data_IF_380891508827
#
_entry.id   IF_380891508827
#
_cell.length_a   1.000
_cell.length_b   1.000
_cell.length_c   1.000
_cell.angle_alpha   90.00
_cell.angle_beta   90.00
_cell.angle_gamma   90.00
#
_symmetry.space_group_name_H-M   'P 1'
#
loop_
_entity.id
_entity.type
_entity.pdbx_description
1 polymer ?
#
# COMPACT_ATOMS: atom_id res chain seq x y z
N UNK A 1 -7.61 -39.59 -1.18
CA UNK A 1 -7.08 -38.94 0.32
C UNK A 1 -7.27 -39.57 1.58
N UNK A 2 -5.94 -38.92 1.72
CA UNK A 2 -5.55 -40.10 2.73
C UNK A 2 -6.03 -39.83 4.52
N UNK A 3 -6.78 -40.90 4.63
CA UNK A 3 -7.79 -41.09 5.95
C UNK A 3 -6.97 -41.13 6.86
N UNK A 4 -5.94 -41.00 7.15
CA UNK A 4 -4.76 -41.02 8.33
C UNK A 4 -4.50 -39.69 8.71
N UNK A 5 -4.46 -38.79 7.57
CA UNK A 5 -3.70 -36.70 7.82
C UNK A 5 -5.59 -36.68 8.24
N UNK A 6 -6.65 -37.48 7.78
CA UNK A 6 -7.84 -36.19 8.27
C UNK A 6 -8.04 -36.28 9.79
N UNK A 7 -7.71 -37.78 10.26
CA UNK A 7 -8.11 -38.82 11.37
C UNK A 7 -7.16 -38.14 12.37
N UNK A 8 -5.85 -37.76 12.59
CA UNK A 8 -4.86 -37.08 13.05
C UNK A 8 -5.25 -35.44 12.80
N UNK A 9 -5.78 -34.52 12.11
CA UNK A 9 -6.09 -34.04 12.20
C UNK A 9 -7.37 -33.63 12.73
N UNK A 10 -8.48 -33.84 13.09
CA UNK A 10 -9.29 -34.31 13.52
C UNK A 10 -9.12 -34.63 15.19
N UNK A 11 -7.96 -34.96 15.45
CA UNK A 11 -7.59 -35.78 17.15
C UNK A 11 -6.73 -34.13 17.31
N UNK A 12 -5.80 -33.81 16.52
CA UNK A 12 -5.54 -32.12 16.63
C UNK A 12 -6.70 -30.81 16.66
N UNK A 13 -7.53 -30.98 16.31
CA UNK A 13 -8.37 -29.84 16.08
C UNK A 13 -9.23 -30.40 17.86
N UNK A 14 -9.57 -31.57 17.97
CA UNK A 14 -9.92 -31.84 19.14
C UNK A 14 -9.53 -31.76 20.30
N UNK A 15 -8.27 -31.68 20.48
CA UNK A 15 -7.70 -31.03 21.59
C UNK A 15 -7.18 -30.12 21.96
N UNK A 16 -6.94 -29.36 20.23
CA UNK A 16 -7.12 -27.35 20.79
C UNK A 16 -8.13 -27.10 20.81
N UNK A 17 -9.69 -27.78 20.75
CA UNK A 17 -10.75 -27.20 21.32
C UNK A 17 -11.01 -27.27 22.78
N UNK A 18 -10.28 -28.38 23.17
CA UNK A 18 -10.18 -28.83 24.88
C UNK A 18 -9.43 -27.71 25.20
N UNK A 19 -8.29 -27.74 25.22
CA UNK A 19 -7.78 -26.25 25.85
C UNK A 19 -8.00 -25.31 25.83
N UNK A 20 -9.10 -24.57 24.23
CA UNK A 20 -9.74 -23.44 24.52
C UNK A 20 -10.73 -23.50 25.73
N UNK A 21 -11.26 -24.64 25.39
CA UNK A 21 -12.26 -24.53 27.32
C UNK A 21 -11.99 -24.59 28.15
N UNK A 22 -10.90 -25.16 28.36
CA UNK A 22 -10.35 -25.22 29.74
C UNK A 22 -9.71 -23.59 30.18
N UNK A 23 -9.12 -23.16 29.30
CA UNK A 23 -8.68 -21.65 29.38
C UNK A 23 -10.10 -20.77 30.02
N UNK A 24 -11.02 -20.93 29.32
CA UNK A 24 -12.45 -20.22 29.14
C UNK A 24 -12.55 -20.30 30.60
N UNK A 25 -13.25 -21.57 30.95
CA UNK A 25 -13.35 -22.23 32.07
C UNK A 25 -12.91 -21.62 33.24
N UNK A 26 -11.72 -21.26 33.02
CA UNK A 26 -10.92 -20.78 34.25
C UNK A 26 -10.79 -19.05 34.24
N UNK A 27 -11.43 -18.55 33.09
CA UNK A 27 -11.45 -17.31 33.12
C UNK A 27 -12.98 -17.34 34.10
N UNK A 28 -13.55 -17.73 33.57
CA UNK A 28 -15.00 -17.34 34.45
C UNK A 28 -15.32 -17.87 35.67
N UNK A 29 -14.41 -18.91 36.19
CA UNK A 29 -14.50 -18.90 37.15
C UNK A 29 -13.39 -18.50 37.83
N UNK A 30 -12.37 -17.77 37.68
CA UNK A 30 -11.79 -16.77 38.45
C UNK A 30 -12.38 -15.46 38.27
N UNK A 31 -13.42 -15.33 38.00
CA UNK A 31 -14.11 -13.90 37.17
C UNK A 31 -15.31 -13.50 38.31
N UNK A 32 -15.81 -14.31 39.20
CA UNK A 32 -16.49 -14.18 40.74
C UNK A 32 -17.44 -13.41 40.45
N UNK A 33 -18.55 -13.30 39.68
CA UNK A 33 -19.84 -12.59 39.48
C UNK A 33 -19.89 -11.94 38.21
N UNK A 34 -21.40 -12.10 38.03
CA UNK A 34 -22.07 -11.33 36.50
C UNK A 34 -21.63 -9.77 36.40
N UNK A 35 -21.78 -9.14 37.26
CA UNK A 35 -21.27 -7.94 36.65
C UNK A 35 -19.72 -7.68 36.78
N UNK A 36 -18.96 -8.10 36.75
CA UNK A 36 -17.35 -8.07 36.28
C UNK A 36 -17.43 -8.69 35.18
N UNK A 37 -18.48 -8.90 34.39
CA UNK A 37 -18.29 -9.49 33.07
C UNK A 37 -18.37 -8.62 32.45
N UNK A 38 -18.96 -7.37 32.00
CA UNK A 38 -19.01 -6.13 31.42
C UNK A 38 -17.87 -5.51 30.68
N UNK A 39 -16.62 -5.18 31.91
CA UNK A 39 -15.48 -4.76 31.40
C UNK A 39 -14.34 -5.99 30.65
N UNK A 40 -14.79 -7.23 31.08
CA UNK A 40 -13.52 -8.02 30.53
C UNK A 40 -14.57 -9.31 29.29
N UNK A 41 -15.87 -8.62 28.97
CA UNK A 41 -16.25 -8.52 27.44
C UNK A 41 -15.97 -8.11 26.31
N UNK A 42 -15.16 -6.99 26.70
CA UNK A 42 -14.37 -6.16 25.50
C UNK A 42 -13.33 -6.96 25.52
N UNK A 43 -12.36 -7.17 26.55
CA UNK A 43 -10.94 -8.03 26.29
C UNK A 43 -11.00 -9.41 25.79
N UNK A 44 -11.95 -10.08 25.73
CA UNK A 44 -12.20 -11.58 25.70
C UNK A 44 -13.43 -11.68 24.69
N UNK A 45 -14.11 -11.08 24.49
CA UNK A 45 -15.35 -11.39 23.62
C UNK A 45 -15.07 -12.17 22.34
N UNK A 46 -13.99 -12.03 21.53
CA UNK A 46 -14.00 -13.08 20.66
C UNK A 46 -13.08 -14.54 21.45
N UNK A 47 -13.03 -14.83 22.04
CA UNK A 47 -12.59 -16.30 22.56
C UNK A 47 -13.55 -16.78 23.15
N UNK A 48 -15.00 -16.00 23.61
CA UNK A 48 -16.35 -16.25 24.19
C UNK A 48 -17.16 -16.49 22.32
N UNK A 49 -16.48 -15.90 21.70
CA UNK A 49 -17.41 -15.74 20.20
C UNK A 49 -16.95 -17.24 19.33
N UNK A 50 -15.96 -17.22 19.34
CA UNK A 50 -15.06 -18.41 18.94
C UNK A 50 -15.42 -20.24 19.36
N UNK A 51 -15.54 -19.80 21.21
CA UNK A 51 -16.03 -21.18 21.71
C UNK A 51 -17.98 -21.72 21.38
N UNK A 52 -18.55 -20.44 21.76
CA UNK A 52 -20.45 -20.40 21.10
C UNK A 52 -20.23 -20.54 19.74
N UNK A 53 -19.74 -20.02 18.48
CA UNK A 53 -19.58 -20.55 17.07
C UNK A 53 -19.27 -21.96 16.92
N UNK A 54 -18.41 -22.13 17.57
CA UNK A 54 -17.75 -23.52 17.06
C UNK A 54 -18.79 -25.00 17.74
N UNK A 55 -19.27 -24.30 18.92
CA UNK A 55 -20.25 -25.55 19.60
C UNK A 55 -21.25 -25.27 18.91
N UNK A 56 -22.10 -24.47 18.44
CA UNK A 56 -23.34 -24.31 17.44
C UNK A 56 -23.28 -24.85 16.19
N UNK A 57 -21.97 -24.73 15.76
CA UNK A 57 -21.66 -25.22 14.10
C UNK A 57 -20.91 -26.29 13.90
N UNK A 58 -20.54 -27.09 14.77
CA UNK A 58 -19.88 -28.20 14.52
C UNK A 58 -20.82 -29.18 13.92
N UNK A 59 -22.18 -29.07 14.42
CA UNK A 59 -23.27 -29.87 14.31
C UNK A 59 -23.78 -29.43 12.59
N UNK A 60 -23.46 -28.63 12.19
CA UNK A 60 -24.55 -28.47 11.25
C UNK A 60 -23.08 -28.70 9.44
N UNK A 61 -22.07 -29.05 10.01
CA UNK A 61 -20.94 -29.32 8.79
C UNK A 61 -19.95 -28.38 8.20
N UNK A 62 -20.24 -27.18 9.17
CA UNK A 62 -19.28 -25.92 8.43
C UNK A 62 -18.01 -25.70 9.23
N UNK A 63 -17.19 -26.64 8.16
CA UNK A 63 -15.87 -26.95 8.38
C UNK A 63 -14.73 -25.01 8.40
N UNK A 64 -15.27 -24.27 7.88
CA UNK A 64 -14.60 -23.18 7.81
C UNK A 64 -14.46 -22.28 8.84
N UNK A 65 -15.72 -22.45 9.41
CA UNK A 65 -15.03 -22.09 10.88
C UNK A 65 -13.62 -22.84 11.51
N UNK A 66 -13.52 -23.84 11.60
CA UNK A 66 -11.99 -23.97 12.20
C UNK A 66 -11.18 -22.91 11.68
N UNK A 67 -11.46 -22.01 10.99
CA UNK A 67 -10.27 -20.90 11.08
C UNK A 67 -10.01 -19.93 11.49
N UNK A 68 -11.52 -19.80 12.73
CA UNK A 68 -11.91 -18.55 13.77
C UNK A 68 -10.76 -18.64 14.87
N UNK A 69 -9.96 -19.64 15.10
CA UNK A 69 -9.14 -20.03 16.64
C UNK A 69 -7.97 -19.12 15.66
N UNK A 70 -7.47 -19.20 14.89
CA UNK A 70 -6.44 -18.63 13.90
C UNK A 70 -6.84 -16.83 14.28
N UNK A 71 -7.42 -16.48 14.25
CA UNK A 71 -7.70 -14.95 15.03
C UNK A 71 -7.07 -14.40 15.80
N UNK A 72 -6.84 -15.89 17.05
CA UNK A 72 -5.90 -15.25 18.51
C UNK A 72 -4.54 -15.44 17.77
N UNK A 73 -4.25 -15.30 16.82
CA UNK A 73 -2.49 -15.41 16.00
C UNK A 73 -2.53 -13.46 16.54
N UNK A 74 -3.65 -12.62 16.00
CA UNK A 74 -3.75 -10.98 16.42
C UNK A 74 -3.38 -10.71 17.69
N UNK A 75 -3.89 -11.71 19.06
CA UNK A 75 -3.89 -11.36 20.26
C UNK A 75 -2.34 -11.74 20.48
N UNK A 76 -1.98 -13.14 19.94
CA UNK A 76 -0.79 -13.22 20.29
C UNK A 76 0.55 -12.66 19.56
N UNK A 77 0.29 -11.90 18.29
CA UNK A 77 1.47 -10.95 17.52
C UNK A 77 2.11 -9.59 18.21
N UNK A 78 1.24 -9.93 19.72
CA UNK A 78 2.26 -9.18 20.76
C UNK A 78 2.92 -7.69 20.70
N UNK A 79 2.09 -6.91 20.06
CA UNK A 79 2.71 -5.27 19.91
C UNK A 79 2.07 -4.87 21.29
N UNK A 80 3.20 -4.57 21.98
CA UNK A 80 3.05 -4.14 23.38
C UNK A 80 1.88 -3.32 23.91
N UNK A 81 1.33 -2.79 23.03
CA UNK A 81 0.05 -1.84 22.66
C UNK A 81 -1.43 -2.67 22.39
N UNK A 82 -1.77 -3.91 23.18
CA UNK A 82 -2.76 -4.52 22.51
C UNK A 82 -4.01 -3.56 23.06
N UNK A 83 -4.11 -2.74 23.78
CA UNK A 83 -5.15 -2.09 24.08
C UNK A 83 -5.21 -0.96 22.58
N UNK A 84 -4.48 -1.12 22.10
CA UNK A 84 -4.51 -0.08 21.04
C UNK A 84 -5.34 -1.13 19.57
N UNK A 85 -5.02 -2.32 19.74
CA UNK A 85 -5.66 -3.23 18.70
C UNK A 85 -7.58 -3.10 18.73
N UNK A 86 -7.93 -3.08 19.95
CA UNK A 86 -9.29 -2.74 20.85
C UNK A 86 -9.29 -1.83 19.76
N UNK A 87 -8.83 -0.74 20.78
CA UNK A 87 -8.76 0.87 20.23
C UNK A 87 -9.10 1.13 18.39
N UNK A 88 -8.39 0.26 18.05
CA UNK A 88 -8.87 0.41 16.69
C UNK A 88 -10.26 -0.32 16.06
N UNK A 89 -10.58 -1.21 16.58
CA UNK A 89 -11.85 -1.53 16.86
C UNK A 89 -12.89 -0.73 16.59
N UNK A 90 -12.67 -0.25 18.46
CA UNK A 90 -13.81 1.03 18.71
C UNK A 90 -13.40 1.61 17.45
N UNK A 91 -12.75 2.10 16.49
CA UNK A 91 -12.85 3.19 15.20
C UNK A 91 -13.98 2.90 14.76
N UNK A 92 -13.81 1.22 14.28
CA UNK A 92 -14.54 0.76 13.33
C UNK A 92 -15.92 0.74 13.47
N UNK A 93 -15.97 0.45 14.71
CA UNK A 93 -17.19 0.42 15.50
C UNK A 93 -18.10 2.07 15.37
N UNK A 94 -17.37 2.74 15.67
CA UNK A 94 -17.89 4.50 15.23
C UNK A 94 -17.82 4.56 14.13
N UNK A 95 -17.05 4.65 13.23
CA UNK A 95 -17.45 4.57 11.86
C UNK A 95 -18.16 3.75 11.17
N UNK A 96 -18.55 2.89 12.13
CA UNK A 96 -20.02 1.51 11.12
C UNK A 96 -21.10 2.10 11.15
N UNK A 97 -21.52 2.88 11.54
CA UNK A 97 -22.92 3.81 11.58
C UNK A 97 -23.14 4.75 10.29
N UNK A 98 -21.77 5.58 10.23
CA UNK A 98 -21.43 6.05 9.34
C UNK A 98 -21.02 5.79 8.17
N UNK A 99 -20.38 4.23 7.68
CA UNK A 99 -19.99 3.62 6.44
C UNK A 99 -21.29 2.76 6.03
N UNK A 100 -22.23 2.14 7.48
CA UNK A 100 -23.72 2.05 7.01
C UNK A 100 -24.73 2.98 6.28
N UNK A 101 -24.29 3.94 6.24
CA UNK A 101 -25.10 4.97 5.00
C UNK A 101 -24.47 4.73 3.97
N UNK A 102 -22.66 4.87 3.81
CA UNK A 102 -22.56 4.37 2.57
C UNK A 102 -22.95 3.16 1.73
N UNK A 103 -22.93 2.13 2.70
CA UNK A 103 -23.21 0.79 2.22
C UNK A 103 -24.61 1.20 1.24
N UNK A 104 -25.56 1.28 2.29
CA UNK A 104 -27.07 1.95 1.96
C UNK A 104 -26.71 2.65 0.90
N UNK A 105 -26.45 4.03 0.73
CA UNK A 105 -26.55 4.64 -0.34
C UNK A 105 -25.86 4.24 -1.52
N UNK A 106 -24.69 3.26 -1.72
CA UNK A 106 -23.61 2.41 -2.41
C UNK A 106 -25.06 2.16 -3.34
N UNK A 107 -25.81 0.76 -2.06
CA UNK A 107 -26.89 0.03 -2.64
C UNK A 107 -27.91 0.46 -3.35
N UNK A 108 -28.18 1.85 -3.10
CA UNK A 108 -29.61 2.08 -3.57
C UNK A 108 -29.47 2.47 -4.94
N UNK A 109 -27.64 3.57 -5.12
CA UNK A 109 -27.13 3.82 -6.71
C UNK A 109 -27.19 2.89 -6.94
N UNK A 110 -26.57 1.72 -6.85
CA UNK A 110 -26.95 0.09 -7.38
C UNK A 110 -28.18 0.08 -8.08
N UNK A 111 -28.90 -0.25 -7.11
CA UNK A 111 -30.15 -0.42 -7.62
C UNK A 111 -31.00 0.64 -8.50
N UNK A 112 -31.14 2.30 -8.83
CA UNK A 112 -31.21 2.80 -9.69
C UNK A 112 -30.48 2.53 -10.79
N UNK A 113 -29.41 2.55 -10.71
CA UNK A 113 -28.28 1.73 -12.35
C UNK A 113 -28.55 0.40 -12.70
N UNK A 114 -29.33 -0.13 -12.09
CA UNK A 114 -29.28 -1.70 -12.09
C UNK A 114 -30.49 -2.03 -12.77
N UNK A 115 -31.38 -0.95 -12.58
CA UNK A 115 -33.04 -0.95 -13.30
C UNK A 115 -32.97 -0.81 -14.76
N UNK A 116 -31.76 0.67 -14.73
CA UNK A 116 -31.67 1.17 -15.49
C UNK A 116 -31.20 0.06 -16.74
N UNK A 117 -29.88 -0.60 -16.51
CA UNK A 117 -29.15 -1.53 -17.18
C UNK A 117 -29.89 -3.11 -17.73
N UNK A 118 -30.82 -3.37 -16.98
CA UNK A 118 -31.82 -4.36 -16.96
C UNK A 118 -32.69 -4.16 -18.25
N UNK A 119 -33.32 -2.91 -18.02
CA UNK A 119 -34.08 -2.27 -18.89
C UNK A 119 -33.80 -2.54 -20.24
N UNK A 120 -32.54 -1.47 -20.45
CA UNK A 120 -31.19 -1.10 -21.73
C UNK A 120 -31.05 -2.76 -22.60
N UNK A 121 -29.62 -3.13 -21.36
CA UNK A 121 -28.87 -4.24 -22.10
C UNK A 121 -29.60 -5.56 -21.70
N UNK A 122 -30.48 -6.30 -21.74
CA UNK A 122 -31.53 -7.18 -21.49
C UNK A 122 -30.69 -7.93 -22.66
N UNK A 123 -30.53 -9.48 -22.30
CA UNK A 123 -29.87 -10.24 -23.51
C UNK A 123 -28.76 -10.05 -24.35
N UNK A 124 -28.00 -9.03 -23.87
CA UNK A 124 -27.23 -8.54 -25.05
C UNK A 124 -25.80 -9.31 -25.06
N UNK A 125 -25.64 -9.31 -23.48
CA UNK A 125 -24.46 -10.19 -23.16
C UNK A 125 -24.29 -11.78 -23.70
N UNK A 126 -25.73 -12.15 -23.82
CA UNK A 126 -25.82 -13.65 -24.35
C UNK A 126 -25.67 -13.86 -25.91
N UNK A 127 -25.25 -12.62 -26.46
CA UNK A 127 -26.19 -13.01 -28.29
C UNK A 127 -24.07 -12.77 -28.41
N UNK A 128 -23.70 -13.86 -29.25
CA UNK A 128 -22.13 -14.11 -30.02
C UNK A 128 -22.19 -14.96 -31.11
N UNK A 129 -21.38 -14.44 -32.04
CA UNK A 129 -20.95 -15.17 -33.14
C UNK A 129 -20.77 -16.88 -33.11
N UNK A 130 -21.23 -17.67 -33.67
CA UNK A 130 -21.35 -18.91 -33.32
C UNK A 130 -20.83 -19.73 -34.98
N UNK A 131 -20.02 -20.48 -34.66
CA UNK A 131 -19.80 -20.94 -36.17
C UNK A 131 -20.31 -22.70 -36.31
N UNK A 132 -20.86 -23.10 -37.39
CA UNK A 132 -21.51 -24.65 -36.97
C UNK A 132 -20.22 -25.35 -37.29
N UNK A 133 -20.08 -26.44 -35.98
CA UNK A 133 -19.29 -27.49 -35.70
C UNK A 133 -19.98 -28.61 -35.99
N UNK A 134 -18.83 -29.96 -36.13
CA UNK A 134 -19.89 -31.49 -36.70
C UNK A 134 -21.29 -31.82 -36.03
N UNK A 135 -21.60 -31.00 -35.21
CA UNK A 135 -22.91 -31.37 -34.59
C UNK A 135 -23.35 -30.36 -33.37
N UNK A 136 -22.59 -29.21 -32.98
CA UNK A 136 -22.79 -28.61 -32.14
C UNK A 136 -22.66 -26.75 -32.62
N UNK A 137 -23.27 -25.66 -31.97
CA UNK A 137 -22.63 -24.35 -31.92
C UNK A 137 -21.09 -24.20 -31.38
N UNK A 138 -20.05 -23.87 -32.29
CA UNK A 138 -18.99 -23.19 -31.01
C UNK A 138 -18.74 -21.97 -31.26
N UNK A 139 -18.43 -21.24 -30.06
CA UNK A 139 -18.62 -20.13 -30.33
C UNK A 139 -17.24 -19.56 -30.91
N UNK A 140 -16.74 -18.63 -31.69
CA UNK A 140 -15.91 -18.11 -32.55
C UNK A 140 -14.99 -17.17 -31.28
N UNK A 141 -13.57 -17.23 -31.94
CA UNK A 141 -12.61 -17.22 -30.94
C UNK A 141 -11.76 -16.14 -31.97
N UNK A 142 -11.42 -14.76 -31.58
CA UNK A 142 -11.69 -14.19 -30.17
C UNK A 142 -12.93 -14.25 -29.96
N UNK A 143 -13.46 -14.24 -28.72
CA UNK A 143 -15.54 -13.82 -28.70
C UNK A 143 -15.92 -13.21 -29.63
N UNK A 144 -17.20 -12.61 -29.72
CA UNK A 144 -17.33 -11.62 -30.74
C UNK A 144 -18.84 -11.50 -30.45
N UNK A 145 -19.38 -10.21 -29.94
CA UNK A 145 -20.53 -10.00 -29.51
C UNK A 145 -21.28 -9.46 -31.27
N UNK A 146 -22.64 -9.69 -31.20
CA UNK A 146 -23.46 -9.10 -32.32
C UNK A 146 -24.84 -9.05 -32.22
N UNK A 147 -25.03 -8.11 -32.90
CA UNK A 147 -26.52 -7.26 -33.14
C UNK A 147 -27.49 -7.88 -33.70
N UNK A 148 -28.63 -8.33 -33.51
CA UNK A 148 -29.65 -8.41 -34.45
C UNK A 148 -30.12 -7.95 -35.82
N UNK A 149 -30.05 -8.44 -36.79
CA UNK A 149 -30.30 -8.12 -37.89
C UNK A 149 -31.76 -7.51 -38.36
N UNK A 150 -32.25 -7.02 -37.45
CA UNK A 150 -33.69 -6.24 -37.31
C UNK A 150 -33.09 -5.03 -36.56
N UNK A 151 -32.16 -5.07 -35.49
CA UNK A 151 -32.01 -3.52 -34.94
C UNK A 151 -31.08 -2.73 -36.21
N UNK A 152 -32.16 -1.56 -35.92
CA UNK A 152 -32.27 -0.34 -37.01
C UNK A 152 -30.74 0.57 -36.95
N UNK A 153 -30.10 0.30 -35.48
CA UNK A 153 -29.00 0.99 -34.99
C UNK A 153 -27.57 0.16 -34.57
N UNK A 154 -26.52 0.81 -35.96
CA UNK A 154 -24.98 0.49 -35.79
C UNK A 154 -24.60 -0.82 -35.31
N UNK A 155 -25.29 -1.67 -35.11
CA UNK A 155 -24.82 -2.90 -34.08
C UNK A 155 -24.07 -3.44 -35.10
N UNK A 156 -22.43 -4.58 -34.78
CA UNK A 156 -21.44 -5.51 -35.29
C UNK A 156 -22.68 -6.83 -35.81
N UNK A 157 -22.08 -7.08 -37.42
CA UNK A 157 -22.62 -8.31 -37.94
C UNK A 157 -21.34 -9.36 -37.64
N UNK A 158 -21.80 -10.25 -37.31
CA UNK A 158 -20.89 -11.54 -37.30
C UNK A 158 -20.20 -12.07 -38.64
N UNK A 159 -18.74 -12.46 -39.23
CA UNK A 159 -17.96 -12.70 -40.49
C UNK A 159 -18.77 -13.65 -40.71
N UNK A 160 -18.84 -13.72 -42.22
CA UNK A 160 -19.52 -14.58 -43.20
C UNK A 160 -19.62 -16.14 -42.99
N UNK A 161 -18.46 -16.27 -42.00
CA UNK A 161 -18.37 -17.82 -41.57
C UNK A 161 -19.31 -17.93 -40.18
N UNK A 162 -19.89 -17.09 -39.73
CA UNK A 162 -20.61 -17.06 -38.67
C UNK A 162 -22.08 -16.56 -38.18
N UNK A 163 -22.60 -16.69 -37.45
CA UNK A 163 -24.12 -16.71 -37.51
C UNK A 163 -24.21 -16.18 -35.97
N UNK A 164 -24.90 -15.04 -35.56
CA UNK A 164 -25.57 -14.25 -34.36
C UNK A 164 -26.49 -15.27 -33.82
N UNK A 165 -25.88 -15.97 -32.87
CA UNK A 165 -26.73 -16.73 -31.67
C UNK A 165 -27.09 -16.45 -30.41
N UNK A 166 -27.60 -16.15 -29.58
CA UNK A 166 -28.35 -16.09 -28.05
C UNK A 166 -27.86 -17.67 -27.84
N UNK A 167 -26.65 -17.68 -27.02
CA UNK A 167 -26.05 -18.95 -26.43
C UNK A 167 -26.20 -18.19 -25.06
N UNK A 168 -26.37 -18.91 -24.20
CA UNK A 168 -25.94 -18.54 -22.61
C UNK A 168 -24.96 -17.74 -21.99
N UNK A 169 -25.25 -16.90 -20.84
CA UNK A 169 -24.68 -15.85 -20.35
C UNK A 169 -23.05 -16.28 -20.49
N UNK A 170 -22.11 -15.43 -20.87
CA UNK A 170 -20.97 -15.83 -20.35
C UNK A 170 -20.13 -15.77 -19.08
N UNK A 171 -18.93 -16.51 -18.75
CA UNK A 171 -18.81 -16.81 -17.52
C UNK A 171 -19.53 -17.22 -16.48
N UNK A 172 -20.17 -18.37 -16.80
CA UNK A 172 -20.93 -19.98 -16.54
C UNK A 172 -22.48 -19.04 -15.77
N UNK A 173 -22.70 -17.86 -16.38
CA UNK A 173 -23.76 -16.96 -16.61
C UNK A 173 -23.61 -15.81 -15.30
N UNK A 174 -22.45 -15.29 -14.51
CA UNK A 174 -22.13 -14.48 -13.79
C UNK A 174 -22.24 -12.90 -14.60
N UNK A 175 -22.00 -13.05 -15.73
CA UNK A 175 -21.90 -11.91 -16.40
C UNK A 175 -23.19 -11.84 -17.47
N UNK A 176 -23.56 -10.97 -16.70
CA UNK A 176 -25.35 -10.90 -17.80
C UNK A 176 -26.21 -9.27 -16.85
N UNK A 177 -26.61 -8.80 -18.11
CA UNK A 177 -27.96 -8.21 -17.32
C UNK A 177 -29.28 -8.44 -17.40
N UNK A 178 -29.71 -9.78 -17.22
CA UNK A 178 -31.13 -10.57 -17.57
C UNK A 178 -31.25 -10.39 -16.02
N UNK A 179 -30.54 -10.68 -14.73
CA UNK A 179 -30.99 -10.49 -13.47
C UNK A 179 -30.24 -9.62 -12.94
N UNK A 180 -30.80 -8.99 -11.52
CA UNK A 180 -30.25 -7.70 -10.72
C UNK A 180 -28.81 -8.38 -10.18
N UNK A 181 -28.46 -9.38 -9.98
CA UNK A 181 -27.38 -9.91 -8.72
C UNK A 181 -25.95 -10.09 -9.93
N UNK A 182 -26.33 -10.81 -11.11
CA UNK A 182 -25.53 -10.75 -12.05
C UNK A 182 -24.95 -9.44 -12.08
N UNK A 183 -25.90 -8.20 -12.55
CA UNK A 183 -25.98 -6.81 -13.15
C UNK A 183 -25.04 -5.88 -11.89
N UNK A 184 -25.27 -6.53 -10.64
CA UNK A 184 -24.71 -5.58 -9.74
C UNK A 184 -23.10 -6.37 -9.53
N UNK A 185 -22.89 -7.60 -10.12
CA UNK A 185 -21.43 -7.85 -9.97
C UNK A 185 -20.97 -7.07 -11.38
N UNK A 186 -21.51 -7.23 -12.07
CA UNK A 186 -20.35 -6.24 -13.50
C UNK A 186 -20.64 -4.61 -12.93
N UNK A 187 -21.69 -4.12 -12.15
CA UNK A 187 -21.40 -2.87 -11.84
C UNK A 187 -20.47 -2.27 -10.83
N UNK A 188 -20.12 -3.46 -9.95
CA UNK A 188 -18.98 -3.03 -9.21
C UNK A 188 -17.71 -3.47 -9.43
N UNK A 189 -17.79 -4.54 -10.19
CA UNK A 189 -16.39 -4.36 -11.14
C UNK A 189 -16.23 -3.17 -12.37
N UNK A 190 -17.20 -2.22 -13.12
CA UNK A 190 -17.27 -1.35 -13.35
C UNK A 190 -16.87 -0.06 -12.47
N UNK A 191 -17.84 -0.06 -11.46
CA UNK A 191 -17.04 1.10 -10.10
C UNK A 191 -15.75 1.07 -9.81
N UNK A 192 -14.77 -0.61 -9.82
CA UNK A 192 -13.55 -0.43 -9.35
C UNK A 192 -12.64 -0.30 -10.72
N UNK A 193 -12.90 -0.27 -11.81
CA UNK A 193 -12.34 0.01 -12.94
C UNK A 193 -11.45 -1.32 -13.29
N UNK A 194 -12.25 -2.63 -13.19
CA UNK A 194 -11.85 -3.83 -13.06
C UNK A 194 -12.52 -4.62 -14.27
N UNK A 195 -12.00 -4.78 -15.22
CA UNK A 195 -12.84 -5.65 -16.42
C UNK A 195 -13.86 -4.63 -17.26
N UNK A 196 -14.06 -3.50 -16.87
CA UNK A 196 -14.93 -2.82 -17.34
C UNK A 196 -15.28 -2.21 -19.26
N UNK A 197 -13.84 -2.50 -19.32
CA UNK A 197 -14.04 -2.18 -20.82
C UNK A 197 -14.04 -3.52 -22.03
N UNK A 198 -14.32 -4.18 -21.30
CA UNK A 198 -15.16 -5.83 -21.97
C UNK A 198 -16.70 -5.79 -21.95
N UNK A 199 -17.10 -5.35 -21.15
CA UNK A 199 -18.59 -5.62 -21.06
C UNK A 199 -19.16 -4.06 -21.70
N UNK A 200 -18.04 -2.67 -21.71
CA UNK A 200 -18.00 -1.81 -22.55
C UNK A 200 -18.63 -2.47 -24.43
N UNK A 201 -16.90 -3.29 -24.77
CA UNK A 201 -16.65 -3.13 -25.98
C UNK A 201 -17.91 -4.51 -26.17
N UNK A 202 -19.10 -5.15 -25.62
CA UNK A 202 -19.11 -6.27 -25.88
C UNK A 202 -20.70 -5.50 -25.90
N UNK A 203 -21.00 -4.71 -25.37
CA UNK A 203 -22.41 -3.66 -25.53
C UNK A 203 -22.63 -2.57 -26.54
N UNK A 204 -21.30 -1.63 -26.63
CA UNK A 204 -21.33 -1.12 -28.25
C UNK A 204 -21.41 -1.96 -29.52
N UNK A 205 -21.17 -3.30 -28.93
CA UNK A 205 -20.87 -4.14 -30.26
C UNK A 205 -22.74 -4.44 -31.23
N UNK A 206 -23.61 -4.27 -29.94
CA UNK A 206 -24.88 -4.39 -30.23
C UNK A 206 -26.01 -2.97 -30.23
N UNK A 207 -25.24 -2.10 -29.80
CA UNK A 207 -26.22 -1.04 -29.34
C UNK A 207 -25.32 0.20 -29.44
N UNK A 208 -26.45 1.10 -30.02
CA UNK A 208 -25.70 2.83 -30.70
C UNK A 208 -24.84 3.23 -29.42
N UNK A 209 -24.15 4.05 -29.87
CA UNK A 209 -22.78 4.42 -29.05
C UNK A 209 -23.78 5.70 -27.91
N UNK A 210 -24.99 5.76 -28.37
CA UNK A 210 -25.62 7.06 -27.25
C UNK A 210 -25.93 6.50 -26.00
N UNK A 211 -26.28 5.14 -25.96
CA UNK A 211 -26.44 4.71 -24.39
C UNK A 211 -25.61 3.88 -23.90
N UNK A 212 -24.14 4.42 -24.25
CA UNK A 212 -23.31 3.78 -23.99
C UNK A 212 -22.60 4.92 -22.37
N UNK A 213 -23.45 6.33 -22.79
CA UNK A 213 -23.20 7.43 -21.64
C UNK A 213 -23.57 6.48 -20.51
N UNK A 214 -24.46 5.63 -20.27
CA UNK A 214 -24.35 4.72 -18.48
C UNK A 214 -22.90 4.24 -18.04
N UNK A 215 -22.19 4.14 -18.57
CA UNK A 215 -20.50 3.15 -18.34
C UNK A 215 -20.17 4.49 -17.86
N UNK A 216 -19.75 5.41 -18.67
CA UNK A 216 -18.69 7.03 -18.09
C UNK A 216 -19.93 7.28 -16.94
N UNK A 217 -20.94 7.51 -17.16
CA UNK A 217 -21.82 8.03 -15.94
C UNK A 217 -21.97 7.03 -14.51
N UNK A 218 -21.83 5.67 -14.87
CA UNK A 218 -21.47 4.60 -13.53
C UNK A 218 -20.35 4.76 -13.13
N UNK A 219 -18.81 5.29 -13.94
CA UNK A 219 -17.69 5.42 -13.09
C UNK A 219 -17.85 6.84 -12.76
N UNK A 220 -18.22 7.82 -13.31
CA UNK A 220 -18.06 8.73 -12.63
C UNK A 220 -19.14 8.92 -11.61
N UNK A 221 -20.09 8.64 -11.36
CA UNK A 221 -20.67 8.22 -10.02
C UNK A 221 -20.39 7.33 -9.08
N UNK A 222 -19.65 6.41 -9.16
CA UNK A 222 -19.10 5.36 -8.38
C UNK A 222 -17.84 5.85 -8.09
N UNK A 223 -17.02 6.24 -8.97
CA UNK A 223 -15.73 6.34 -8.36
C UNK A 223 -15.49 7.76 -7.72
N UNK A 224 -16.30 8.81 -8.61
CA UNK A 224 -15.78 10.28 -7.51
C UNK A 224 -17.26 10.04 -6.19
N UNK A 225 -18.19 9.85 -6.79
CA UNK A 225 -18.85 9.89 -5.48
C UNK A 225 -19.19 8.79 -4.23
N UNK A 226 -18.76 7.35 -4.67
CA UNK A 226 -19.00 6.29 -3.42
C UNK A 226 -17.63 6.03 -2.87
N UNK A 227 -16.47 5.91 -3.81
CA UNK A 227 -15.43 5.55 -3.53
C UNK A 227 -14.70 6.87 -2.74
N UNK A 228 -14.64 8.12 -3.00
CA UNK A 228 -14.19 9.44 -2.52
C UNK A 228 -15.08 9.73 -0.90
N UNK A 229 -16.27 9.30 -1.16
CA UNK A 229 -17.10 9.62 -0.02
C UNK A 229 -16.66 8.36 1.27
N UNK A 230 -16.26 7.13 0.60
CA UNK A 230 -15.79 6.29 1.40
C UNK A 230 -14.58 6.45 2.08
N UNK A 231 -13.45 7.04 1.30
CA UNK A 231 -12.18 7.88 2.00
C UNK A 231 -12.72 8.70 2.83
N UNK A 232 -13.16 9.89 2.62
CA UNK A 232 -13.79 11.05 3.42
C UNK A 232 -14.17 10.55 5.24
N UNK A 233 -15.01 9.12 4.78
CA UNK A 233 -15.60 8.68 6.38
C UNK A 233 -14.65 8.17 6.84
N UNK A 234 -13.76 7.69 5.96
CA UNK A 234 -12.71 6.99 7.33
C UNK A 234 -11.94 7.89 7.52
N UNK A 235 -11.29 8.77 7.09
CA UNK A 235 -10.64 9.82 7.15
C UNK A 235 -11.01 10.74 8.22
N UNK A 236 -12.35 10.85 8.15
CA UNK A 236 -12.85 11.60 9.61
C UNK A 236 -13.26 10.66 11.10
N UNK A 237 -13.66 9.47 10.84
CA UNK A 237 -13.02 8.74 11.46
C UNK A 237 -12.33 8.31 12.44
N UNK A 238 -10.69 8.04 11.67
CA UNK A 238 -9.61 8.04 11.82
C UNK A 238 -8.97 9.52 12.71
N UNK A 239 -9.66 10.21 11.95
CA UNK A 239 -8.73 11.88 12.79
C UNK A 239 -9.88 12.19 14.27
N UNK A 240 -11.63 11.59 14.12
CA UNK A 240 -11.96 11.97 15.29
C UNK A 240 -11.51 11.07 16.38
N UNK A 241 -10.91 9.82 16.09
CA UNK A 241 -10.04 8.70 16.85
C UNK A 241 -9.02 9.30 17.15
N UNK A 242 -8.50 9.92 16.35
CA UNK A 242 -6.91 10.32 16.73
C UNK A 242 -7.28 11.40 18.32
N UNK A 243 -8.37 12.73 17.76
CA UNK A 243 -7.96 13.87 18.72
C UNK A 243 -9.04 13.23 20.17
N UNK A 244 -9.34 12.13 20.20
CA UNK A 244 -10.34 11.09 21.61
C UNK A 244 -9.10 10.94 22.54
N UNK A 245 -8.01 10.40 21.55
CA UNK A 245 -6.48 9.94 22.06
C UNK A 245 -6.05 11.01 22.85
N UNK A 246 -5.28 12.34 22.77
CA UNK A 246 -5.01 13.44 23.43
C UNK A 246 -6.00 13.59 24.80
N UNK A 247 -6.09 13.33 25.54
CA UNK A 247 -6.63 13.81 27.30
C UNK A 247 -6.21 15.21 27.40
N UNK A 248 -6.39 16.68 27.00
CA UNK A 248 -6.26 17.30 27.60
C UNK A 248 -5.46 18.59 26.69
N UNK A 249 -5.47 17.99 24.83
CA UNK A 249 -5.36 19.00 24.27
C UNK A 249 -6.81 19.80 23.56
N UNK A 250 -6.78 21.11 24.06
CA UNK A 250 -7.67 22.21 22.99
C UNK A 250 -6.38 22.07 21.98
N UNK A 251 -7.49 21.99 20.49
CA UNK A 251 -6.95 22.00 19.33
C UNK A 251 -5.93 23.22 19.10
N UNK A 252 -4.78 22.11 19.11
CA UNK A 252 -3.34 22.96 18.71
C UNK A 252 -3.58 23.32 17.43
N UNK A 253 -3.81 23.98 16.55
CA UNK A 253 -3.53 24.49 15.04
C UNK A 253 -2.10 24.37 15.03
N UNK A 254 -1.92 23.81 13.36
CA UNK A 254 -1.03 23.30 12.56
C UNK A 254 -0.09 24.74 12.85
N UNK A 255 -0.50 25.80 13.22
CA UNK A 255 0.26 26.90 13.08
C UNK A 255 1.05 26.90 14.50
N UNK A 256 0.50 26.83 15.79
CA UNK A 256 1.09 26.09 16.68
C UNK A 256 2.34 25.30 17.00
N UNK A 257 1.94 23.44 16.20
CA UNK A 257 2.72 23.07 16.02
C UNK A 257 4.28 23.58 15.14
N UNK A 258 3.64 24.52 14.10
CA UNK A 258 4.99 24.69 13.38
C UNK A 258 5.74 26.09 14.00
N UNK A 259 5.12 26.70 15.10
CA UNK A 259 5.69 27.40 15.80
C UNK A 259 6.16 26.93 16.90
N UNK A 260 6.23 26.09 17.39
CA UNK A 260 7.12 24.58 18.57
C UNK A 260 8.29 24.41 17.82
N UNK A 261 7.94 23.89 16.59
CA UNK A 261 9.48 23.60 16.06
C UNK A 261 10.07 24.59 15.93
N UNK A 262 9.85 25.62 14.84
CA UNK A 262 10.74 26.99 15.08
C UNK A 262 11.30 27.22 15.96
N UNK A 263 10.96 26.79 17.23
CA UNK A 263 11.41 27.22 18.80
C UNK A 263 12.23 26.10 19.22
N UNK A 264 12.05 25.28 18.64
CA UNK A 264 13.24 23.90 18.90
C UNK A 264 14.41 24.11 18.13
N UNK A 265 14.37 24.42 16.82
CA UNK A 265 15.37 25.22 15.91
C UNK A 265 16.23 26.18 16.36
N UNK A 266 15.47 27.02 17.26
CA UNK A 266 16.16 28.11 17.43
C UNK A 266 16.55 28.13 18.44
N UNK A 267 16.49 26.93 19.65
CA UNK A 267 17.07 26.60 20.91
C UNK A 267 18.45 25.97 20.80
N UNK A 268 17.89 24.59 19.59
CA UNK A 268 19.49 23.83 19.03
C UNK A 268 20.16 24.65 18.44
N UNK A 269 19.54 26.32 17.74
CA UNK A 269 21.03 27.18 17.56
C UNK A 269 21.66 27.84 18.43
N UNK A 270 21.24 27.86 19.72
CA UNK A 270 21.35 28.91 20.61
C UNK A 270 21.88 28.06 21.43
N UNK A 271 22.37 26.69 21.77
CA UNK A 271 23.36 25.67 22.37
C UNK A 271 24.77 26.09 22.54
N UNK A 272 25.79 26.88 23.71
CA UNK A 272 26.97 27.17 23.84
C UNK A 272 27.65 26.04 23.46
N UNK A 273 28.10 26.13 22.49
CA UNK A 273 30.02 24.74 22.11
C UNK A 273 30.63 25.63 23.36
N UNK A 274 30.33 24.30 23.93
CA UNK A 274 31.43 24.35 25.29
C UNK A 274 32.45 24.35 25.16
N UNK A 275 32.92 25.14 25.35
CA UNK A 275 34.63 25.87 25.63
C UNK A 275 35.20 25.09 27.03
N UNK A 276 35.54 23.59 26.89
CA UNK A 276 36.14 23.59 28.21
C UNK A 276 37.89 23.98 27.68
N UNK A 277 37.57 25.34 28.62
CA UNK A 277 39.12 25.92 28.56
C UNK A 277 39.49 25.46 29.83
N UNK A 278 39.77 24.89 30.31
CA UNK A 278 40.77 23.53 31.82
C UNK A 278 42.24 24.22 31.20
N UNK A 279 42.93 25.63 31.66
CA UNK A 279 44.28 25.54 31.67
C UNK A 279 44.86 24.68 32.12
N UNK A 280 45.25 23.86 31.63
CA UNK A 280 46.31 22.88 31.73
C UNK A 280 47.78 23.17 31.46
N UNK A 281 48.75 23.65 32.22
CA UNK A 281 49.99 24.25 31.64
C UNK A 281 50.65 22.83 31.46
N UNK A 282 51.57 22.37 30.68
CA UNK A 282 52.28 21.79 30.21
C UNK A 282 53.07 22.47 29.39
N UNK A 283 54.29 22.89 29.46
CA UNK A 283 55.44 23.29 28.69
C UNK A 283 55.78 22.15 27.94
N UNK A 284 55.43 22.70 26.72
CA UNK A 284 56.09 21.66 25.28
C UNK A 284 56.53 22.34 24.06
N UNK A 285 57.92 22.60 24.06
CA UNK A 285 58.70 22.56 23.07
C UNK A 285 58.33 23.57 21.48
N UNK A 286 58.63 24.68 21.33
CA UNK A 286 58.03 25.48 19.96
C UNK A 286 57.76 24.66 18.68
N UNK A 287 58.11 23.81 18.89
CA UNK A 287 58.46 23.34 17.27
C UNK A 287 56.38 22.26 16.50
N UNK A 288 55.70 21.70 18.30
CA UNK A 288 54.67 21.52 18.90
C UNK A 288 53.81 22.89 18.42
N UNK A 289 53.96 24.08 19.05
CA UNK A 289 52.93 25.21 18.61
C UNK A 289 52.79 25.83 17.58
N UNK A 290 54.07 25.33 16.59
CA UNK A 290 53.89 25.78 14.69
C UNK A 290 53.21 24.99 14.53
N UNK A 291 52.57 23.95 14.86
CA UNK A 291 52.15 22.38 13.92
C UNK A 291 50.71 22.67 14.87
N UNK A 292 50.39 23.13 16.08
CA UNK A 292 49.25 23.28 16.32
C UNK A 292 48.86 24.84 15.43
N UNK A 293 49.12 25.53 15.39
CA UNK A 293 48.54 26.85 14.82
C UNK A 293 48.32 26.54 13.39
N UNK A 294 48.67 26.04 12.54
CA UNK A 294 48.82 25.16 11.67
C UNK A 294 47.21 24.29 11.01
N UNK A 295 47.37 23.61 12.02
CA UNK A 295 46.16 22.49 12.02
C UNK A 295 44.84 23.39 12.34
N UNK A 296 44.99 24.23 13.44
CA UNK A 296 43.81 24.80 14.05
C UNK A 296 43.25 26.39 13.05
N UNK A 297 43.95 26.74 11.61
CA UNK A 297 43.78 27.30 10.82
C UNK A 297 43.65 26.42 9.44
N UNK A 298 43.59 25.22 9.52
CA UNK A 298 43.03 24.23 8.34
C UNK A 298 41.86 23.61 9.07
N UNK A 299 41.91 23.61 9.80
CA UNK A 299 39.94 23.37 10.55
C UNK A 299 39.11 24.10 10.81
N UNK A 300 39.48 25.07 10.86
CA UNK A 300 38.92 26.90 10.73
C UNK A 300 38.45 26.81 9.15
N UNK A 301 39.27 26.51 8.45
CA UNK A 301 38.92 26.84 6.76
C UNK A 301 38.04 25.54 6.66
N UNK A 302 38.04 24.43 6.92
CA UNK A 302 37.57 23.50 6.30
C UNK A 302 36.05 23.03 7.27
N UNK A 303 36.15 23.87 8.07
CA UNK A 303 34.53 24.48 8.86
C UNK A 303 34.05 25.32 8.35
N UNK A 304 34.43 26.25 7.95
CA UNK A 304 34.22 27.47 6.50
C UNK A 304 33.60 26.57 5.47
N UNK A 305 34.20 25.92 5.15
CA UNK A 305 33.44 24.98 3.40
C UNK A 305 32.46 24.10 3.85
N UNK A 306 32.18 23.39 5.19
CA UNK A 306 31.24 22.12 5.54
C UNK A 306 30.06 22.94 6.23
N UNK A 307 30.23 24.71 6.82
CA UNK A 307 29.02 24.82 7.23
C UNK A 307 28.83 25.68 5.85
N UNK A 308 29.16 25.80 4.56
CA UNK A 308 28.64 26.39 3.41
C UNK A 308 27.38 26.04 2.62
N UNK A 309 26.35 27.74 2.49
CA UNK A 309 25.28 27.10 1.88
C UNK A 309 25.40 26.60 0.42
N UNK A 310 26.57 26.25 -0.07
CA UNK A 310 27.00 25.99 -1.56
C UNK A 310 27.00 24.63 -1.18
N UNK A 311 27.53 23.50 -0.25
CA UNK A 311 27.66 22.12 -0.61
C UNK A 311 26.78 21.46 -0.79
N UNK A 312 25.49 21.57 0.54
CA UNK A 312 24.06 21.02 0.30
C UNK A 312 23.55 20.73 -1.53
N UNK A 313 23.73 22.43 -1.92
CA UNK A 313 23.18 22.66 -3.63
C UNK A 313 23.83 22.36 -4.40
N UNK A 314 25.08 21.96 -4.42
CA UNK A 314 25.75 21.27 -5.40
C UNK A 314 25.54 19.69 -5.43
N UNK A 315 25.39 19.19 -4.18
CA UNK A 315 25.00 17.55 -3.62
C UNK A 315 23.50 17.47 -4.15
N UNK A 316 22.83 18.07 -3.71
CA UNK A 316 21.44 18.31 -4.50
C UNK A 316 20.91 18.14 -6.02
N UNK A 317 21.86 19.12 -6.57
CA UNK A 317 22.35 19.44 -8.11
C UNK A 317 23.15 17.99 -8.79
N UNK A 318 23.80 17.57 -7.85
CA UNK A 318 25.01 16.09 -8.26
C UNK A 318 24.09 14.88 -8.60
N UNK A 319 23.12 15.23 -7.57
CA UNK A 319 21.81 13.78 -7.49
C UNK A 319 21.30 14.01 -8.73
N UNK A 320 20.54 15.05 -8.90
CA UNK A 320 19.85 15.17 -10.47
C UNK A 320 20.38 14.79 -11.31
N UNK A 321 22.00 15.62 -11.73
CA UNK A 321 22.54 14.67 -12.76
C UNK A 321 22.76 13.16 -12.88
N UNK A 322 23.08 12.74 -11.52
CA UNK A 322 23.05 10.90 -11.49
C UNK A 322 21.61 10.15 -11.87
N UNK A 323 20.51 10.85 -11.50
CA UNK A 323 19.48 10.12 -11.98
C UNK A 323 19.02 10.31 -13.11
N UNK A 324 19.37 11.66 -13.55
CA UNK A 324 18.64 12.03 -15.23
C UNK A 324 19.40 10.73 -16.17
N UNK A 325 20.92 10.84 -15.92
CA UNK A 325 22.36 10.13 -16.51
C UNK A 325 21.76 8.41 -16.79
N UNK A 326 21.39 8.57 -15.03
CA UNK A 326 21.74 6.53 -15.37
C UNK A 326 19.83 6.46 -15.56
N UNK A 327 19.52 6.93 -16.06
CA UNK A 327 18.08 6.81 -16.97
C UNK A 327 17.91 6.62 -18.40
N UNK A 328 18.88 6.91 -18.43
CA UNK A 328 19.25 7.40 -20.15
C UNK A 328 19.58 6.13 -21.22
N UNK A 329 20.25 4.98 -20.47
CA UNK A 329 20.65 3.54 -20.82
C UNK A 329 18.99 2.79 -21.28
N UNK A 330 19.43 2.40 -22.34
CA UNK A 330 18.35 1.60 -23.32
C UNK A 330 18.65 0.67 -24.21
N UNK A 331 18.16 -0.04 -24.53
CA UNK A 331 18.35 -1.74 -25.70
C UNK A 331 18.95 -1.14 -26.96
N UNK A 332 20.28 -1.47 -27.17
CA UNK A 332 21.10 -1.24 -28.44
C UNK A 332 21.66 0.14 -28.40
N UNK A 333 21.86 0.75 -27.03
CA UNK A 333 22.19 1.64 -27.15
C UNK A 333 24.04 2.20 -27.58
N UNK A 334 24.25 3.48 -28.26
CA UNK A 334 25.79 3.42 -28.66
C UNK A 334 26.57 3.74 -27.82
N UNK A 335 27.91 3.48 -28.26
CA UNK A 335 29.14 2.74 -27.48
C UNK A 335 29.14 4.40 -26.68
N UNK A 336 29.00 5.68 -26.90
CA UNK A 336 29.31 6.98 -26.69
C UNK A 336 27.94 7.24 -25.15
N UNK A 337 27.15 7.03 -25.27
CA UNK A 337 26.05 6.82 -24.30
C UNK A 337 26.52 5.96 -23.15
N UNK A 338 27.07 4.60 -23.06
CA UNK A 338 27.86 3.91 -22.37
C UNK A 338 28.99 4.86 -21.51
N UNK A 339 29.75 5.50 -22.25
CA UNK A 339 30.90 6.38 -22.20
C UNK A 339 30.64 7.45 -20.83
N UNK A 340 29.31 8.27 -21.32
CA UNK A 340 28.88 9.12 -20.81
C UNK A 340 28.01 8.79 -18.95
N UNK A 341 27.29 7.64 -19.31
CA UNK A 341 27.17 7.00 -17.74
C UNK A 341 27.97 6.67 -17.19
N UNK A 342 29.26 6.11 -17.53
CA UNK A 342 30.41 5.74 -16.48
C UNK A 342 31.45 7.13 -16.65
N UNK A 343 31.48 8.07 -16.89
CA UNK A 343 31.95 9.19 -16.72
C UNK A 343 31.52 10.22 -15.67
N UNK A 344 29.94 10.06 -16.31
CA UNK A 344 29.01 11.24 -15.24
C UNK A 344 28.90 10.68 -13.37
N UNK A 345 29.02 8.97 -13.47
CA UNK A 345 29.32 7.90 -12.13
C UNK A 345 30.50 8.24 -11.68
N UNK A 346 31.41 8.42 -12.72
CA UNK A 346 32.91 8.84 -11.38
C UNK A 346 32.88 10.33 -11.23
N UNK A 347 32.51 10.82 -11.51
CA UNK A 347 32.85 12.81 -11.30
C UNK A 347 32.23 12.66 -10.41
N UNK A 348 30.69 12.15 -10.57
CA UNK A 348 29.50 12.20 -9.55
C UNK A 348 30.32 11.51 -7.93
N UNK A 349 30.57 10.63 -8.11
CA UNK A 349 31.21 9.77 -7.05
C UNK A 349 32.57 10.35 -6.50
N UNK A 350 33.33 10.67 -7.37
CA UNK A 350 34.53 11.75 -6.44
C UNK A 350 33.88 12.87 -5.91
N UNK A 351 32.71 13.47 -6.28
CA UNK A 351 32.42 14.88 -5.68
C UNK A 351 31.83 14.21 -4.57
N UNK A 352 30.56 13.02 -4.63
CA UNK A 352 30.61 12.74 -2.91
C UNK A 352 31.15 12.37 -2.14
N UNK A 353 32.50 11.54 -2.78
CA UNK A 353 33.05 11.11 -1.76
C UNK A 353 33.79 12.18 -0.88
N UNK A 354 34.03 13.50 -1.94
CA UNK A 354 34.67 14.47 -1.22
C UNK A 354 34.25 15.24 -0.37
N UNK A 355 33.09 15.74 -0.38
CA UNK A 355 31.81 16.17 0.16
C UNK A 355 32.03 15.75 1.66
N UNK A 356 32.13 14.16 1.27
CA UNK A 356 31.63 13.12 2.98
C UNK A 356 33.22 13.19 3.40
N UNK A 357 34.11 13.46 2.82
CA UNK A 357 35.64 13.25 3.64
C UNK A 357 35.33 14.72 3.93
N UNK A 358 34.98 15.84 3.60
CA UNK A 358 34.94 17.07 4.65
C UNK A 358 34.10 16.86 5.56
N UNK A 359 32.68 16.51 5.54
CA UNK A 359 31.80 16.47 6.68
C UNK A 359 32.33 15.79 7.99
N UNK A 360 33.00 14.76 7.12
CA UNK A 360 33.79 13.80 8.02
C UNK A 360 34.71 14.37 8.89
N UNK A 361 35.89 14.98 8.41
CA UNK A 361 36.09 15.76 9.37
C UNK A 361 36.07 16.87 9.79
N UNK A 362 35.06 17.62 9.88
CA UNK A 362 34.70 18.49 10.44
C UNK A 362 34.23 18.46 11.80
N UNK A 363 33.06 17.31 11.66
CA UNK A 363 32.11 16.70 12.55
C UNK A 363 32.50 15.88 13.90
N UNK A 364 33.87 15.05 13.05
CA UNK A 364 34.38 13.93 13.83
C UNK A 364 33.23 12.96 13.91
N UNK A 365 34.00 11.28 14.04
CA UNK A 365 33.35 10.26 13.77
C UNK A 365 31.96 10.05 14.42
N UNK A 366 31.97 10.03 16.00
CA UNK A 366 30.93 10.02 17.15
C UNK A 366 29.88 10.71 16.19
N UNK A 367 29.66 12.23 16.00
CA UNK A 367 28.62 13.03 15.58
C UNK A 367 28.45 12.98 14.10
N UNK A 368 29.08 12.75 13.38
CA UNK A 368 28.83 11.99 12.07
C UNK A 368 28.08 10.85 12.17
N UNK A 369 28.09 9.78 12.83
CA UNK A 369 27.39 8.47 12.75
C UNK A 369 26.26 8.65 13.13
N UNK A 370 26.17 9.61 14.48
CA UNK A 370 24.59 9.63 15.32
C UNK A 370 23.46 10.23 14.10
N UNK A 371 24.28 11.36 13.46
CA UNK A 371 23.09 11.60 12.17
C UNK A 371 22.94 10.83 11.45
N UNK A 372 21.62 9.95 10.81
CA UNK A 372 21.03 9.14 9.72
C UNK A 372 21.24 9.31 8.43
N UNK A 373 20.91 10.71 7.98
CA UNK A 373 21.56 11.14 6.41
C UNK A 373 23.03 11.13 6.26
N UNK A 374 24.16 11.14 7.33
CA UNK A 374 25.80 10.99 7.14
C UNK A 374 26.08 9.80 7.10
N UNK A 375 25.33 8.74 7.95
CA UNK A 375 25.26 7.33 7.48
C UNK A 375 24.85 6.81 6.45
N UNK A 376 23.52 7.69 5.71
CA UNK A 376 23.14 6.83 4.66
C UNK A 376 24.03 6.97 3.31
N UNK A 377 24.36 8.58 3.55
CA UNK A 377 25.54 9.16 2.50
C UNK A 377 26.58 8.21 2.47
N UNK A 378 27.34 8.12 3.36
CA UNK A 378 28.38 6.58 3.66
C UNK A 378 28.16 5.53 2.82
N UNK A 379 26.79 5.17 2.82
CA UNK A 379 26.37 3.76 2.43
C UNK A 379 26.52 4.48 1.38
N UNK A 380 25.84 5.14 0.52
CA UNK A 380 25.79 5.43 -0.66
C UNK A 380 27.13 5.42 -1.87
N UNK A 381 27.66 6.18 -1.21
CA UNK A 381 29.27 6.21 -1.63
C UNK A 381 30.09 5.23 -1.63
N UNK A 382 29.90 4.12 -0.62
CA UNK A 382 30.43 3.02 -0.70
C UNK A 382 30.21 1.65 -1.43
N UNK A 383 28.41 1.66 -1.51
CA UNK A 383 27.95 0.77 -2.54
C UNK A 383 28.31 1.59 -4.26
N UNK A 384 28.73 2.38 -3.91
CA UNK A 384 29.09 2.91 -5.81
C UNK A 384 30.60 2.61 -6.00
N UNK A 385 31.49 2.93 -4.65
CA UNK A 385 32.73 2.47 -4.63
C UNK A 385 32.75 0.61 -5.35
N UNK A 386 32.18 -0.08 -4.61
CA UNK A 386 31.58 -1.44 -5.27
C UNK A 386 31.45 -1.60 -6.59
N UNK A 387 31.16 -1.17 -6.78
CA UNK A 387 30.21 -1.31 -8.16
C UNK A 387 31.29 -0.83 -8.96
N UNK A 388 31.89 0.30 -9.43
CA UNK A 388 33.15 0.69 -9.82
C UNK A 388 33.88 -0.18 -10.10
N UNK A 389 34.47 -0.75 -8.97
CA UNK A 389 35.34 -2.21 -8.76
C UNK A 389 34.64 -2.91 -9.57
N UNK A 390 33.54 -3.59 -9.10
CA UNK A 390 33.28 -4.53 -10.11
C UNK A 390 33.01 -4.55 -11.65
N UNK A 391 32.32 -3.22 -12.08
CA UNK A 391 32.35 -2.75 -13.84
C UNK A 391 34.14 -2.58 -13.84
N UNK A 392 34.87 -2.49 -13.52
CA UNK A 392 36.19 -2.30 -13.71
C UNK A 392 36.84 -3.55 -13.57
N UNK A 393 36.72 -4.51 -13.01
CA UNK A 393 37.04 -6.06 -13.63
C UNK A 393 36.38 -6.86 -14.20
N UNK A 394 35.11 -6.08 -14.63
CA UNK A 394 34.60 -7.22 -15.46
C UNK A 394 35.13 -6.55 -16.99
N UNK A 395 35.39 -5.55 -17.05
CA UNK A 395 35.86 -4.76 -18.22
C UNK A 395 37.33 -5.67 -18.51
N UNK A 396 38.21 -5.83 -17.58
CA UNK A 396 39.59 -6.48 -17.62
C UNK A 396 39.45 -7.75 -18.10
N UNK A 397 38.60 -8.70 -17.77
CA UNK A 397 38.50 -9.98 -18.27
C UNK A 397 37.38 -10.13 -19.50
N UNK A 398 36.93 -9.27 -19.77
CA UNK A 398 36.13 -9.55 -21.16
C UNK A 398 36.75 -9.10 -22.93
N UNK A 399 38.20 -8.25 -22.11
CA UNK A 399 39.05 -8.26 -23.43
C UNK A 399 40.01 -9.18 -23.29
#
# INVERSE_FOLDING_TARGET
MNTTYDTVVNIVDGVTLGIYWIEEAMYVLAGGSIVLMDVRWQANGLGLLVATVFMGFGVFGLTTFRLIPGLRVLTFLGIPHAADLMRKIDIIAVASRCLFYCCLLLFLCLCCYGVFAIHWFRTDLSRRCVVAGNASYEILLPVTYCANATSAGGGSNCPATASCQTIGNPNFGFTSFDEMLPAFLIMLQTITHTGWSEYLFAIMAQEDFFLLGWFPALMFTGGIVLLSLFIVVISVAMYTAAQVRVPGSQSLSYAELCSLEELEIQQEAALPTRQNSSSYSTTTSAHKQGIRKVWTRALEALHSVATSAILPRLRDAGILVVVVVMSLPHAGMPAWLGDLVWTTRIICFTFFALELLILYCDMGYFAFTADGWNLFDTLVVFGELVLIIIDGYNAAHIS
#
